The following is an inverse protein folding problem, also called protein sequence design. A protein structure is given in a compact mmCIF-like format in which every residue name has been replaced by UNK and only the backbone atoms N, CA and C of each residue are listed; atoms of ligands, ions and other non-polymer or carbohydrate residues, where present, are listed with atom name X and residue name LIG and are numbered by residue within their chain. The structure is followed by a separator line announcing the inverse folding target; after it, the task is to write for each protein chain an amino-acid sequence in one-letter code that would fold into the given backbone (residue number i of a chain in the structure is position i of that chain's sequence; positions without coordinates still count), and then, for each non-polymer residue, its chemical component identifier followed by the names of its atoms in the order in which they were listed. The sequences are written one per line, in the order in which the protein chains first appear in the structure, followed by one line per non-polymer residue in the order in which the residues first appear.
data_IF_100152643435
#
_entry.id   IF_100152643435
#
_cell.length_a   1.000
_cell.length_b   1.000
_cell.length_c   1.000
_cell.angle_alpha   90.00
_cell.angle_beta   90.00
_cell.angle_gamma   90.00
#
_symmetry.space_group_name_H-M   'P 1'
#
loop_
_entity.id
_entity.type
_entity.pdbx_description
1 polymer ?
#
# COMPACT_ATOMS: atom_id res chain seq x y z
N UNK A 1 16.79 4.77 -7.04
CA UNK A 1 17.13 3.18 -7.13
C UNK A 1 17.37 2.41 -7.88
N UNK A 2 18.03 1.60 -7.28
CA UNK A 2 18.70 0.34 -8.10
C UNK A 2 17.83 -0.78 -8.79
N UNK A 3 17.67 -0.52 -9.85
CA UNK A 3 17.07 -1.64 -10.60
C UNK A 3 17.21 -3.64 -10.34
N UNK A 4 17.59 -3.38 -9.10
CA UNK A 4 18.45 -4.73 -7.98
C UNK A 4 17.62 -4.80 -6.77
N UNK A 5 16.73 -5.88 -6.86
CA UNK A 5 16.22 -6.89 -5.53
C UNK A 5 17.42 -6.48 -4.26
N UNK A 6 16.69 -6.02 -3.37
CA UNK A 6 17.85 -6.45 -2.01
C UNK A 6 17.19 -7.17 -1.10
N UNK A 7 18.12 -8.08 -0.37
CA UNK A 7 17.75 -9.39 0.78
C UNK A 7 17.74 -8.70 1.89
N UNK A 8 16.61 -8.30 2.80
CA UNK A 8 16.62 -8.10 3.87
C UNK A 8 16.49 -9.01 4.97
N UNK A 9 17.32 -9.26 5.81
CA UNK A 9 17.39 -10.47 6.81
C UNK A 9 16.93 -9.66 7.92
N UNK A 10 16.08 -10.37 8.44
CA UNK A 10 15.77 -9.69 10.17
C UNK A 10 14.99 -10.99 10.77
N UNK A 11 15.05 -10.38 12.20
CA UNK A 11 14.91 -11.80 13.24
C UNK A 11 13.74 -11.39 13.38
N UNK A 12 13.31 -12.19 14.67
CA UNK A 12 11.35 -12.13 15.21
C UNK A 12 11.51 -11.37 16.47
N UNK A 13 11.97 -10.32 16.61
CA UNK A 13 11.63 -9.52 17.72
C UNK A 13 10.88 -8.52 17.38
N UNK A 14 9.74 -7.77 18.24
CA UNK A 14 8.86 -7.35 17.84
C UNK A 14 8.85 -5.70 18.78
N UNK A 15 8.98 -4.92 18.31
CA UNK A 15 8.41 -3.55 19.49
C UNK A 15 7.16 -3.74 20.02
N UNK A 16 7.12 -4.01 21.42
CA UNK A 16 6.15 -4.00 21.76
C UNK A 16 6.05 -2.56 22.97
N UNK A 17 4.52 -2.67 23.25
CA UNK A 17 4.31 -1.62 24.54
C UNK A 17 4.62 -2.03 25.80
N UNK A 18 5.11 -1.95 26.80
CA UNK A 18 5.60 -2.62 27.80
C UNK A 18 4.35 -1.51 28.82
N UNK A 19 3.71 -1.21 28.28
CA UNK A 19 2.44 -0.20 29.64
C UNK A 19 1.60 -0.94 29.44
N UNK A 20 1.18 -1.89 28.12
CA UNK A 20 -0.39 -2.25 27.58
C UNK A 20 -0.07 -3.57 27.59
N UNK A 21 -0.70 -4.39 28.29
CA UNK A 21 -0.67 -6.36 28.10
C UNK A 21 -2.33 -6.31 27.70
N UNK A 22 -2.02 -7.70 26.57
CA UNK A 22 -3.43 -8.32 26.34
C UNK A 22 -3.69 -8.70 27.85
N UNK A 23 -4.97 -9.73 27.53
CA UNK A 23 -5.75 -10.32 28.83
C UNK A 23 -4.60 -11.18 29.30
N UNK A 24 -4.06 -11.78 28.34
CA UNK A 24 -3.40 -12.80 28.78
C UNK A 24 -2.13 -12.25 29.09
N UNK A 25 -1.50 -11.21 29.60
CA UNK A 25 -0.35 -10.63 29.76
C UNK A 25 0.78 -10.34 29.15
N UNK A 26 0.36 -10.33 27.67
CA UNK A 26 1.59 -10.57 26.28
C UNK A 26 1.32 -9.06 26.15
N UNK A 27 2.63 -8.43 26.11
CA UNK A 27 2.60 -7.07 25.37
C UNK A 27 2.34 -6.73 24.13
N UNK A 28 1.20 -5.72 23.84
CA UNK A 28 1.05 -5.74 22.47
C UNK A 28 2.30 -4.55 21.38
N UNK A 29 1.91 -5.54 20.38
CA UNK A 29 2.72 -4.78 19.06
C UNK A 29 2.53 -3.23 19.10
N UNK A 30 3.67 -2.53 18.77
CA UNK A 30 3.62 -1.12 19.23
C UNK A 30 3.10 -0.58 17.59
N UNK A 31 3.46 -0.62 16.37
CA UNK A 31 3.59 -0.37 15.18
C UNK A 31 1.77 -1.16 14.49
N UNK A 32 2.09 -1.90 13.38
CA UNK A 32 1.13 -2.70 12.89
C UNK A 32 1.06 -3.89 13.49
N UNK A 33 -0.68 -4.08 13.64
CA UNK A 33 -1.27 -4.76 14.84
C UNK A 33 -2.46 -6.05 13.82
N UNK A 34 -1.75 -7.13 13.34
CA UNK A 34 -2.57 -8.27 12.53
C UNK A 34 -4.09 -8.15 13.22
N UNK A 35 -5.05 -8.27 12.54
CA UNK A 35 -6.30 -9.11 13.00
C UNK A 35 -6.04 -10.35 13.55
N UNK A 36 -5.38 -11.05 13.11
CA UNK A 36 -5.49 -12.73 13.81
C UNK A 36 -3.96 -12.46 13.72
N UNK A 37 -3.63 -14.05 14.08
CA UNK A 37 -2.28 -14.53 13.68
C UNK A 37 -1.03 -14.55 13.03
N UNK A 38 -1.08 -13.64 12.02
CA UNK A 38 -0.55 -13.45 11.47
C UNK A 38 0.52 -12.41 11.48
N UNK A 39 1.46 -13.24 11.30
CA UNK A 39 2.54 -12.50 11.79
C UNK A 39 3.32 -11.90 10.56
N UNK A 40 2.63 -11.90 9.12
CA UNK A 40 4.12 -11.22 8.64
C UNK A 40 3.81 -10.34 8.21
N UNK A 41 2.48 -9.18 8.49
CA UNK A 41 2.87 -8.07 8.75
C UNK A 41 3.79 -6.97 9.22
N UNK A 42 3.62 -7.22 10.55
CA UNK A 42 4.71 -7.20 11.11
C UNK A 42 6.07 -6.80 10.98
N UNK A 43 6.69 -8.49 10.11
CA UNK A 43 7.69 -9.03 9.95
C UNK A 43 8.15 -7.70 8.49
N UNK A 44 7.38 -7.92 7.44
CA UNK A 44 7.21 -6.85 6.72
C UNK A 44 7.73 -5.85 7.37
N UNK A 45 6.60 -5.19 8.06
CA UNK A 45 7.08 -3.64 8.34
C UNK A 45 8.34 -3.20 9.08
N UNK A 46 8.62 -4.14 9.79
CA UNK A 46 10.51 -4.59 10.74
C UNK A 46 11.16 -4.46 9.37
N UNK A 47 10.84 -5.18 8.63
CA UNK A 47 12.00 -5.53 6.92
C UNK A 47 12.06 -4.13 6.55
N UNK A 48 10.97 -3.48 6.22
CA UNK A 48 11.08 -2.06 5.20
C UNK A 48 11.34 -0.79 5.99
N UNK A 49 10.86 -1.00 7.52
CA UNK A 49 11.47 -0.22 8.51
C UNK A 49 13.19 0.23 8.41
N UNK A 50 13.45 -1.60 8.36
CA UNK A 50 15.31 -1.68 8.47
C UNK A 50 15.84 -1.30 7.55
N UNK A 51 15.31 -1.54 6.22
CA UNK A 51 15.44 -0.49 4.55
C UNK A 51 15.22 0.81 4.34
N UNK A 52 14.70 1.24 5.26
CA UNK A 52 14.40 2.73 5.50
C UNK A 52 15.76 3.58 6.22
N UNK A 53 16.26 2.55 7.41
CA UNK A 53 17.07 3.18 8.46
C UNK A 53 16.36 2.92 9.57
N UNK A 54 14.99 2.80 9.80
CA UNK A 54 14.25 2.20 11.34
C UNK A 54 12.61 2.80 11.15
N UNK A 55 11.60 2.22 11.91
CA UNK A 55 10.54 2.60 12.37
C UNK A 55 10.25 4.16 12.09
N UNK A 56 10.89 5.03 12.87
CA UNK A 56 10.84 6.26 13.04
C UNK A 56 10.75 7.23 11.65
N UNK A 57 11.56 6.34 10.25
CA UNK A 57 11.78 6.82 9.14
C UNK A 57 10.85 6.61 8.37
N UNK A 58 9.34 5.56 8.75
CA UNK A 58 8.35 5.61 8.03
C UNK A 58 7.45 6.35 8.12
N UNK A 59 7.54 7.24 9.30
CA UNK A 59 6.55 8.62 9.24
C UNK A 59 6.71 9.05 8.10
N UNK A 60 5.71 9.43 7.75
CA UNK A 60 5.19 10.40 6.43
C UNK A 60 5.98 10.13 5.11
N UNK A 61 5.05 9.07 4.18
CA UNK A 61 5.49 9.13 2.96
C UNK A 61 4.44 8.44 1.72
N UNK A 62 4.67 8.59 0.68
CA UNK A 62 4.07 8.02 -0.39
C UNK A 62 3.54 6.88 -0.68
N UNK A 63 2.61 6.38 -0.72
CA UNK A 63 1.96 4.80 -0.40
C UNK A 63 2.39 4.41 -1.86
N UNK A 64 2.14 5.09 -3.08
CA UNK A 64 2.76 4.46 -4.54
C UNK A 64 4.15 4.39 -4.48
N UNK A 65 4.95 5.15 -3.59
CA UNK A 65 6.39 4.91 -3.60
C UNK A 65 7.27 3.66 -2.52
N UNK A 66 6.29 3.53 -1.51
CA UNK A 66 6.27 2.31 -0.51
C UNK A 66 6.15 0.92 -1.91
N UNK A 67 4.98 0.66 -2.57
CA UNK A 67 4.43 -0.44 -3.50
C UNK A 67 5.37 -0.56 -4.29
N UNK A 68 6.31 0.84 -5.19
CA UNK A 68 7.62 0.55 -6.22
C UNK A 68 8.76 -0.08 -5.47
N UNK A 69 8.81 0.97 -4.03
CA UNK A 69 9.93 -0.08 -3.65
C UNK A 69 9.69 -1.52 -3.23
N UNK A 70 8.68 -2.30 -3.15
CA UNK A 70 8.53 -3.78 -2.98
C UNK A 70 8.07 -4.13 -4.40
N UNK A 71 8.03 -3.16 -5.54
CA UNK A 71 7.32 -4.29 -6.46
C UNK A 71 8.36 -4.01 -7.86
N UNK A 72 8.87 -3.02 -7.91
CA UNK A 72 10.29 -2.43 -8.71
C UNK A 72 9.33 -1.87 -9.98
N UNK A 73 8.28 -1.61 -10.14
CA UNK A 73 7.06 -1.28 -10.86
C UNK A 73 6.89 0.22 -11.40
N UNK A 74 6.93 0.20 -12.61
CA UNK A 74 6.41 2.20 -12.28
C UNK A 74 5.12 2.59 -11.60
N UNK A 75 5.66 3.85 -10.72
CA UNK A 75 4.72 4.42 -10.48
C UNK A 75 3.92 6.05 -10.34
N UNK A 76 2.71 5.96 -10.71
CA UNK A 76 2.33 7.34 -10.95
C UNK A 76 0.77 7.95 -10.55
N UNK A 77 0.95 9.06 -10.26
CA UNK A 77 -0.15 9.72 -9.64
C UNK A 77 -0.69 10.94 -10.21
N UNK A 78 -2.50 10.83 -10.34
CA UNK A 78 -3.04 11.78 -10.82
C UNK A 78 -3.48 12.54 -10.20
N UNK A 79 -3.78 13.60 -10.55
CA UNK A 79 -3.99 14.98 -9.93
C UNK A 79 -5.13 15.37 -10.44
N UNK A 80 -6.11 15.24 -9.82
CA UNK A 80 -7.37 16.32 -10.19
C UNK A 80 -7.43 17.90 -9.96
N UNK A 81 -7.34 19.01 -10.86
CA UNK A 81 -7.57 20.20 -11.42
C UNK A 81 -8.66 20.75 -11.31
N UNK A 82 -9.93 20.71 -9.90
CA UNK A 82 -11.12 21.22 -9.93
C UNK A 82 -11.48 22.53 -10.12
N UNK A 83 -10.34 23.47 -10.54
CA UNK A 83 -10.93 24.76 -11.45
C UNK A 83 -11.32 24.41 -13.01
N UNK A 84 -10.26 23.42 -13.97
CA UNK A 84 -10.11 22.90 -14.93
C UNK A 84 -11.23 21.83 -15.25
N UNK A 85 -11.54 20.97 -14.14
CA UNK A 85 -12.68 19.79 -13.86
C UNK A 85 -11.60 18.55 -14.77
N UNK A 86 -10.27 18.78 -14.64
CA UNK A 86 -8.89 17.72 -15.64
C UNK A 86 -8.18 16.81 -14.48
N UNK A 87 -7.72 15.80 -15.21
CA UNK A 87 -6.46 15.37 -14.19
C UNK A 87 -5.51 15.21 -15.08
N UNK A 88 -4.35 15.63 -14.20
CA UNK A 88 -2.91 16.00 -14.39
C UNK A 88 -2.33 14.64 -14.28
N UNK A 89 -1.61 13.84 -15.35
CA UNK A 89 -0.52 12.90 -14.08
C UNK A 89 0.89 13.25 -13.88
N UNK A 90 0.92 12.47 -13.24
CA UNK A 90 2.49 12.98 -12.41
C UNK A 90 3.16 11.44 -12.32
N UNK A 91 3.96 11.37 -12.90
CA UNK A 91 5.19 10.13 -12.28
C UNK A 91 5.97 10.32 -11.15
N UNK A 92 6.27 9.24 -10.57
CA UNK A 92 7.32 9.22 -9.59
C UNK A 92 8.45 8.58 -9.81
N UNK A 93 9.58 9.66 -9.33
CA UNK A 93 11.27 9.59 -9.31
C UNK A 93 11.78 9.26 -8.33
N UNK A 94 12.81 8.46 -8.23
CA UNK A 94 13.30 8.32 -6.70
C UNK A 94 14.78 9.46 -7.16
N UNK A 95 15.01 9.77 -6.08
CA UNK A 95 16.44 10.06 -5.99
C UNK A 95 17.70 9.24 -5.05
N UNK A 96 18.76 9.75 -5.79
CA UNK A 96 19.63 9.12 -5.09
C UNK A 96 19.80 9.76 -4.25
N UNK A 97 19.94 9.36 -2.47
CA UNK A 97 20.03 10.37 -1.36
C UNK A 97 20.66 9.30 -0.53
N UNK A 98 22.40 9.26 0.09
CA UNK A 98 23.05 8.74 0.93
C UNK A 98 21.97 7.84 1.88
N UNK A 99 21.21 9.60 2.86
CA UNK A 99 20.86 9.50 4.05
C UNK A 99 18.91 9.25 3.99
N UNK A 100 18.44 9.06 2.70
CA UNK A 100 17.26 8.94 2.90
C UNK A 100 16.40 8.51 1.34
N UNK A 101 16.66 6.87 1.27
CA UNK A 101 16.31 5.59 0.29
C UNK A 101 14.92 6.47 -0.01
N UNK A 102 13.90 6.81 0.51
CA UNK A 102 12.66 7.35 0.79
C UNK A 102 12.50 8.28 -0.64
N UNK A 103 13.39 9.28 -0.55
CA UNK A 103 13.57 10.69 -1.24
C UNK A 103 12.96 10.47 -3.20
N UNK A 104 11.87 10.99 -3.13
CA UNK A 104 11.21 11.09 -4.26
C UNK A 104 10.71 12.63 -4.75
N UNK A 105 10.55 12.56 -5.74
CA UNK A 105 9.66 13.64 -6.64
C UNK A 105 8.43 12.98 -7.66
N UNK A 106 7.50 13.94 -7.67
CA UNK A 106 6.64 13.76 -8.95
C UNK A 106 6.70 14.39 -9.66
N UNK A 107 6.71 14.73 -11.35
CA UNK A 107 6.91 15.03 -11.91
C UNK A 107 5.67 15.03 -13.04
N UNK A 108 5.37 16.20 -13.32
CA UNK A 108 4.03 16.70 -14.41
C UNK A 108 4.55 16.19 -15.85
N UNK A 109 3.10 15.52 -16.51
CA UNK A 109 3.47 15.31 -17.55
C UNK A 109 2.51 16.76 -18.15
N UNK A 110 2.32 16.98 -19.72
CA UNK A 110 1.35 17.83 -20.33
C UNK A 110 -0.06 16.98 -20.61
N UNK A 111 0.00 16.16 -20.24
CA UNK A 111 -1.12 15.22 -20.19
C UNK A 111 -2.32 16.00 -19.47
N UNK A 112 -3.49 15.93 -20.44
CA UNK A 112 -4.73 16.25 -19.75
C UNK A 112 -5.30 15.41 -20.24
N UNK A 113 -6.29 15.08 -18.85
CA UNK A 113 -7.29 14.06 -19.03
C UNK A 113 -8.93 14.31 -18.58
N UNK A 114 -9.83 14.35 -19.22
CA UNK A 114 -10.91 14.97 -19.08
C UNK A 114 -11.19 13.34 -17.80
N UNK A 115 -12.87 13.96 -17.19
CA UNK A 115 -13.15 13.02 -16.13
C UNK A 115 -13.35 11.64 -16.94
N UNK A 116 -14.16 11.23 -17.94
CA UNK A 116 -14.74 10.13 -18.45
C UNK A 116 -13.41 9.14 -19.26
N UNK A 117 -12.52 9.90 -19.87
CA UNK A 117 -11.33 9.01 -20.18
C UNK A 117 -10.65 8.93 -19.16
N UNK A 118 -10.44 9.17 -17.85
CA UNK A 118 -9.52 9.31 -16.43
C UNK A 118 -10.67 7.93 -15.94
N UNK A 119 -11.83 7.53 -16.41
CA UNK A 119 -12.39 6.41 -15.72
C UNK A 119 -12.34 5.15 -16.55
N UNK A 120 -12.34 5.40 -17.96
CA UNK A 120 -11.35 4.72 -19.19
C UNK A 120 -10.26 3.72 -18.64
N UNK A 121 -9.40 4.86 -18.43
CA UNK A 121 -7.81 4.91 -17.73
C UNK A 121 -7.58 3.82 -16.80
N UNK A 122 -8.11 4.68 -15.18
CA UNK A 122 -8.64 3.25 -14.17
C UNK A 122 -8.88 1.78 -14.60
N UNK A 123 -10.00 2.16 -15.46
CA UNK A 123 -10.70 0.50 -16.13
C UNK A 123 -9.88 -0.32 -16.53
N UNK A 124 -8.60 0.59 -17.08
CA UNK A 124 -7.83 -0.19 -18.04
C UNK A 124 -6.46 -0.98 -17.15
N UNK A 125 -6.06 -0.17 -16.49
CA UNK A 125 -5.30 -0.90 -15.27
C UNK A 125 -5.93 -1.79 -14.03
N UNK A 126 -6.99 -1.25 -13.87
CA UNK A 126 -7.76 -2.47 -13.13
C UNK A 126 -7.82 -3.75 -13.97
N UNK A 127 -7.86 -3.83 -15.16
CA UNK A 127 -7.79 -4.99 -15.93
C UNK A 127 -6.27 -5.47 -16.17
N UNK A 128 -5.30 -4.95 -16.08
CA UNK A 128 -4.07 -5.02 -16.02
C UNK A 128 -3.58 -5.46 -14.78
N UNK A 129 -4.69 -5.61 -13.45
CA UNK A 129 -3.80 -6.06 -12.09
C UNK A 129 -3.05 -5.03 -11.72
N UNK A 130 -2.86 -3.63 -12.16
CA UNK A 130 -2.32 -2.51 -11.34
C UNK A 130 -2.52 -2.38 -10.15
N UNK A 131 -2.09 -1.81 -9.50
CA UNK A 131 -2.23 -1.34 -7.83
C UNK A 131 -2.91 -0.27 -7.70
N UNK A 132 -3.78 0.22 -7.51
CA UNK A 132 -4.75 0.99 -7.71
C UNK A 132 -5.17 2.37 -5.99
N UNK A 133 -4.89 3.30 -5.66
CA UNK A 133 -4.98 3.91 -4.49
C UNK A 133 -5.30 5.64 -4.66
N UNK A 134 -6.40 5.64 -3.95
CA UNK A 134 -7.21 7.18 -3.62
C UNK A 134 -6.82 7.87 -2.81
N UNK A 135 -6.27 8.82 -2.19
CA UNK A 135 -5.96 9.96 -1.59
C UNK A 135 -6.39 10.95 -1.64
N UNK A 136 -6.78 11.85 -0.79
CA UNK A 136 -7.02 13.74 -0.64
C UNK A 136 -8.69 13.36 -0.73
N UNK A 137 -8.96 12.36 0.43
CA UNK A 137 -10.83 12.87 0.70
C UNK A 137 -11.17 13.74 0.96
N UNK A 138 -12.24 14.04 0.64
CA UNK A 138 -13.48 15.47 1.26
C UNK A 138 -12.93 15.50 2.73
N UNK A 139 -13.39 14.07 3.33
CA UNK A 139 -13.83 14.05 4.53
C UNK A 139 -15.44 14.48 5.05
N UNK A 140 -15.89 14.18 4.05
CA UNK A 140 -17.43 14.17 4.33
C UNK A 140 -17.98 12.75 3.88
N UNK A 141 -19.21 12.67 4.41
CA UNK A 141 -19.99 11.32 4.34
C UNK A 141 -19.55 9.88 5.02
N UNK A 142 -18.36 10.41 6.12
CA UNK A 142 -18.27 8.82 6.40
C UNK A 142 -16.76 8.58 5.93
N UNK A 143 -15.89 9.78 5.42
CA UNK A 143 -14.78 9.98 4.43
C UNK A 143 -13.50 10.23 5.36
N UNK A 144 -12.48 9.92 5.52
CA UNK A 144 -11.07 9.88 6.44
C UNK A 144 -10.28 11.01 5.45
N UNK A 145 -9.84 11.99 5.94
CA UNK A 145 -8.71 12.57 5.28
C UNK A 145 -7.49 12.30 5.60
N UNK A 146 -6.33 13.30 5.16
CA UNK A 146 -4.65 12.46 5.34
C UNK A 146 -4.56 10.83 5.18
N UNK A 147 -5.24 10.43 4.63
CA UNK A 147 -5.08 8.84 4.46
C UNK A 147 -5.07 8.38 3.30
N UNK A 148 -4.70 7.15 2.79
CA UNK A 148 -4.66 6.60 1.55
C UNK A 148 -5.66 5.21 1.93
N UNK A 149 -6.46 5.16 0.42
CA UNK A 149 -7.73 4.01 0.23
C UNK A 149 -7.44 3.24 -0.78
N UNK A 150 -7.45 2.32 -1.18
CA UNK A 150 -7.44 1.27 -1.72
C UNK A 150 -8.59 1.40 -2.79
N UNK A 151 -8.35 1.70 -4.10
CA UNK A 151 -9.20 0.89 -5.15
C UNK A 151 -9.68 -0.64 -5.19
N UNK A 152 -10.30 -1.32 -5.43
CA UNK A 152 -10.30 -2.61 -5.31
C UNK A 152 -10.64 -2.81 -6.82
N UNK A 153 -12.01 -2.48 -7.14
CA UNK A 153 -12.79 -2.50 -8.08
C UNK A 153 -12.94 -1.12 -9.08
N UNK A 154 -13.08 -1.56 -10.46
CA UNK A 154 -13.94 -0.44 -11.45
C UNK A 154 -14.60 -0.73 -12.54
N UNK A 155 -15.81 -0.79 -12.40
CA UNK A 155 -16.85 -1.66 -13.33
C UNK A 155 -17.28 -0.44 -13.87
N UNK A 156 -17.99 -1.25 -15.26
CA UNK A 156 -19.29 -0.46 -15.90
C UNK A 156 -20.49 -1.21 -15.78
N UNK A 157 -21.80 -1.20 -15.41
CA UNK A 157 -22.70 -1.81 -14.93
C UNK A 157 -24.17 -0.95 -15.34
N UNK A 158 -24.58 -1.65 -16.04
CA UNK A 158 -26.13 -1.17 -17.26
C UNK A 158 -27.35 -2.13 -16.22
N UNK A 159 -28.26 -1.12 -15.55
CA UNK A 159 -29.44 -1.49 -15.51
C UNK A 159 -30.83 -1.57 -15.70
N UNK A 160 -30.25 -2.58 -16.91
CA UNK A 160 -31.31 -2.91 -18.05
C UNK A 160 -31.71 -4.46 -17.82
N UNK A 161 -32.78 -5.07 -18.01
CA UNK A 161 -32.94 -7.01 -18.00
C UNK A 161 -32.23 -7.04 -19.55
N UNK A 162 -31.31 -7.89 -19.18
CA UNK A 162 -30.26 -8.43 -19.69
C UNK A 162 -28.81 -7.49 -20.41
N UNK A 163 -28.56 -6.79 -19.97
CA UNK A 163 -28.16 -5.52 -21.26
C UNK A 163 -29.13 -5.12 -22.02
N UNK A 164 -30.22 -4.66 -21.77
CA UNK A 164 -31.13 -4.07 -22.93
C UNK A 164 -32.02 -2.99 -21.63
N UNK A 165 -32.18 -2.00 -22.68
CA UNK A 165 -32.30 -1.09 -22.36
C UNK A 165 -31.86 -0.39 -20.55
N UNK A 166 -32.68 0.79 -19.89
CA UNK A 166 -31.76 0.96 -18.69
C UNK A 166 -30.63 1.79 -18.46
N UNK A 167 -30.16 2.41 -17.66
CA UNK A 167 -28.97 3.26 -17.42
C UNK A 167 -27.75 3.09 -17.32
N UNK A 168 -26.60 2.90 -17.79
CA UNK A 168 -25.41 2.96 -17.88
C UNK A 168 -24.68 3.52 -16.25
N UNK A 169 -24.33 3.25 -15.16
CA UNK A 169 -23.67 3.83 -14.20
C UNK A 169 -22.09 3.07 -14.29
N UNK A 170 -21.36 3.67 -14.03
CA UNK A 170 -19.59 4.06 -14.01
C UNK A 170 -19.63 3.94 -12.15
N UNK A 171 -18.91 2.83 -11.69
CA UNK A 171 -18.83 2.00 -10.09
C UNK A 171 -17.33 2.13 -9.97
N UNK A 172 -17.70 2.34 -8.89
CA UNK A 172 -15.87 2.17 -8.27
C UNK A 172 -16.24 1.42 -6.55
N UNK A 173 -15.21 0.62 -6.64
CA UNK A 173 -15.10 0.13 -5.00
C UNK A 173 -14.41 0.58 -4.32
N UNK A 174 -14.33 1.18 -3.60
CA UNK A 174 -13.14 1.69 -2.52
C UNK A 174 -12.91 0.76 -1.13
N UNK A 175 -11.58 0.81 -0.70
CA UNK A 175 -11.76 -0.10 0.49
C UNK A 175 -10.81 1.15 1.45
N UNK A 176 -11.52 1.72 2.81
CA UNK A 176 -10.47 1.83 3.94
C UNK A 176 -9.48 0.94 4.73
N UNK A 177 -8.29 1.17 4.65
CA UNK A 177 -7.43 0.14 5.50
C UNK A 177 -7.97 -0.57 6.65
N UNK A 178 -8.47 0.74 7.46
CA UNK A 178 -8.68 0.75 8.87
C UNK A 178 -9.76 -0.82 8.98
N UNK A 179 -10.67 -1.06 7.96
CA UNK A 179 -11.95 -1.92 7.77
C UNK A 179 -13.18 -1.55 9.19
N UNK A 180 -13.02 0.20 9.19
CA UNK A 180 -14.19 0.59 9.53
C UNK A 180 -14.26 2.28 8.56
N UNK A 181 -15.05 2.96 9.01
CA UNK A 181 -15.50 4.14 8.82
C UNK A 181 -15.83 4.32 6.69
N UNK A 182 -16.62 3.92 6.52
CA UNK A 182 -17.29 4.28 5.46
C UNK A 182 -18.32 5.21 4.85
N UNK A 183 -18.38 4.75 3.28
CA UNK A 183 -19.42 6.05 3.08
C UNK A 183 -20.51 5.78 3.13
N UNK A 184 -21.28 6.67 3.38
CA UNK A 184 -22.61 7.08 3.84
C UNK A 184 -23.64 7.51 2.79
N UNK A 185 -22.91 7.64 1.54
CA UNK A 185 -23.91 8.60 0.55
C UNK A 185 -24.48 7.34 -0.57
N UNK A 186 -24.71 7.57 -1.80
CA UNK A 186 -25.53 7.21 -2.56
C UNK A 186 -24.36 5.29 -2.78
N UNK A 187 -24.94 4.34 -3.27
CA UNK A 187 -24.29 2.88 -3.13
C UNK A 187 -23.35 2.71 -1.88
N UNK A 188 -23.54 3.42 -0.70
CA UNK A 188 -22.92 2.73 0.63
C UNK A 188 -23.88 1.50 0.54
N UNK A 189 -23.20 0.35 2.06
CA UNK A 189 -23.45 -0.67 1.94
C UNK A 189 -25.26 -0.66 2.56
N UNK A 190 -25.17 0.50 3.66
CA UNK A 190 -26.52 0.41 3.96
C UNK A 190 -27.81 1.30 3.12
N UNK A 191 -27.48 1.34 1.81
CA UNK A 191 -27.78 2.94 0.59
C UNK A 191 -29.37 2.06 0.37
N UNK A 192 -30.49 2.48 -0.21
CA UNK A 192 -31.62 2.03 -0.10
C UNK A 192 -31.82 1.95 -2.64
N UNK A 193 -30.56 2.44 -2.66
CA UNK A 193 -30.20 2.65 -4.16
C UNK A 193 -30.15 0.89 -3.97
N UNK A 194 -29.76 0.29 -3.57
CA UNK A 194 -29.64 -1.34 -4.44
C UNK A 194 -30.55 -1.77 -4.65
N UNK A 195 -31.58 -1.77 -3.62
CA UNK A 195 -33.13 -2.20 -3.64
C UNK A 195 -33.64 -1.87 -5.09
N UNK A 196 -33.29 -0.61 -5.11
CA UNK A 196 -34.20 -0.16 -6.70
C UNK A 196 -33.21 -0.59 -7.48
N UNK A 197 -32.27 -0.99 -7.62
CA UNK A 197 -31.18 -1.26 -8.80
C UNK A 197 -30.29 -3.14 -8.79
N UNK A 198 -31.64 -3.96 -8.88
CA UNK A 198 -31.29 -5.24 -8.86
C UNK A 198 -30.32 -6.04 -9.94
N UNK A 199 -30.38 -5.70 -10.96
CA UNK A 199 -29.62 -6.17 -11.89
C UNK A 199 -27.99 -5.17 -11.43
N UNK A 200 -28.17 -4.19 -11.09
CA UNK A 200 -26.75 -3.80 -10.71
C UNK A 200 -26.32 -4.47 -9.66
N UNK A 201 -26.63 -4.30 -8.30
CA UNK A 201 -26.36 -5.33 -7.21
C UNK A 201 -26.17 -6.61 -8.45
N UNK A 202 -26.57 -7.70 -8.47
CA UNK A 202 -25.85 -8.58 -8.94
C UNK A 202 -24.77 -8.49 -9.85
N UNK A 203 -24.32 -7.56 -11.01
CA UNK A 203 -23.68 -7.40 -11.47
C UNK A 203 -21.98 -7.02 -10.81
N UNK A 204 -22.51 -6.07 -9.99
CA UNK A 204 -21.22 -5.92 -9.02
C UNK A 204 -20.91 -6.85 -8.10
N UNK A 205 -21.84 -8.02 -7.61
CA UNK A 205 -21.26 -9.28 -6.91
C UNK A 205 -21.50 -8.33 -5.09
N UNK A 206 -22.65 -7.15 -5.48
CA UNK A 206 -21.99 -6.81 -3.69
C UNK A 206 -22.76 -7.89 -2.52
N UNK A 207 -21.63 -7.52 -1.47
CA UNK A 207 -22.29 -8.22 -0.20
C UNK A 207 -22.04 -7.18 1.15
N UNK A 208 -22.82 -7.22 1.41
CA UNK A 208 -23.45 -6.46 3.10
C UNK A 208 -22.23 -7.13 3.80
N UNK A 209 -21.22 -6.40 4.25
CA UNK A 209 -20.07 -6.70 5.12
C UNK A 209 -19.38 -5.49 5.17
N UNK A 210 -19.43 -5.43 6.82
CA UNK A 210 -18.47 -4.35 7.12
C UNK A 210 -17.17 -4.68 7.34
N UNK A 211 -16.27 -4.58 6.03
CA UNK A 211 -14.72 -5.11 6.38
C UNK A 211 -14.48 -3.32 5.74
N UNK A 212 -14.54 -2.43 5.38
CA UNK A 212 -13.87 -1.39 5.06
C UNK A 212 -14.65 -0.94 3.58
N UNK A 213 -14.89 -1.78 2.52
CA UNK A 213 -15.35 -1.92 1.34
C UNK A 213 -16.31 -1.21 0.99
N UNK A 214 -16.81 -0.16 -0.20
CA UNK A 214 -17.93 -0.06 -0.39
C UNK A 214 -17.82 0.64 -1.62
N UNK A 215 -19.00 0.07 -2.64
CA UNK A 215 -19.22 1.01 -3.88
C UNK A 215 -19.61 2.45 -3.87
N UNK A 216 -19.04 3.24 -4.86
CA UNK A 216 -19.68 4.41 -5.25
C UNK A 216 -19.32 4.92 -6.61
N UNK A 217 -20.52 5.83 -7.07
CA UNK A 217 -20.74 6.54 -8.44
C UNK A 217 -19.25 6.54 -8.84
N UNK A 218 -18.59 6.97 -9.92
CA UNK A 218 -17.45 7.94 -10.33
C UNK A 218 -18.29 9.39 -10.33
N UNK A 219 -19.25 9.95 -10.14
CA UNK A 219 -19.43 11.07 -9.77
C UNK A 219 -19.17 11.46 -8.66
N UNK A 220 -19.47 10.94 -7.88
CA UNK A 220 -19.59 11.15 -6.57
C UNK A 220 -17.57 10.63 -5.80
N UNK A 221 -17.38 9.85 -6.48
CA UNK A 221 -15.72 9.21 -6.34
C UNK A 221 -15.16 10.99 -6.81
N UNK A 222 -14.72 11.53 -8.29
CA UNK A 222 -14.62 12.35 -8.46
C UNK A 222 -14.87 13.49 -7.81
N UNK A 223 -16.02 14.01 -7.20
CA UNK A 223 -16.49 15.16 -5.98
C UNK A 223 -15.57 14.83 -4.80
N UNK A 224 -15.31 13.45 -4.32
CA UNK A 224 -14.63 13.44 -3.06
C UNK A 224 -13.54 13.17 -3.17
N UNK A 225 -12.53 12.75 -4.29
CA UNK A 225 -11.41 12.22 -4.54
C UNK A 225 -10.42 13.62 -4.90
N UNK A 226 -8.80 14.24 -4.47
CA UNK A 226 -8.45 14.47 -5.62
C UNK A 226 -6.96 13.78 -6.05
N UNK A 227 -6.87 12.83 -5.48
CA UNK A 227 -5.81 12.18 -6.24
C UNK A 227 -5.94 10.41 -6.52
N UNK A 228 -5.20 9.92 -7.48
CA UNK A 228 -5.42 8.97 -7.56
C UNK A 228 -3.65 8.42 -8.03
N UNK A 229 -3.30 6.88 -7.25
CA UNK A 229 -2.01 6.55 -7.39
C UNK A 229 -2.26 5.31 -8.48
N UNK A 230 -1.28 4.93 -8.98
CA UNK A 230 -1.33 3.75 -9.87
C UNK A 230 0.29 3.60 -10.10
N UNK A 231 0.38 1.97 -9.03
CA UNK A 231 1.41 1.19 -9.97
C UNK A 231 1.19 0.30 -10.67
N UNK A 232 2.10 -0.06 -11.77
CA UNK A 232 1.80 -0.94 -12.90
C UNK A 232 2.23 -2.08 -12.15
N UNK A 233 1.76 -3.20 -12.79
CA UNK A 233 2.29 -4.52 -12.33
C UNK A 233 3.22 -5.11 -13.85
N UNK A 234 3.89 -5.56 -14.08
CA UNK A 234 4.60 -5.90 -15.05
C UNK A 234 5.31 -7.06 -14.95
N UNK A 235 5.29 -7.57 -13.64
CA UNK A 235 5.16 -8.98 -12.99
C UNK A 235 4.03 -9.91 -12.45
N UNK A 236 3.28 -10.48 -12.93
CA UNK A 236 2.54 -11.41 -12.55
C UNK A 236 3.04 -11.98 -11.11
N UNK A 237 1.90 -12.08 -10.22
CA UNK A 237 1.73 -12.85 -8.77
C UNK A 237 2.35 -14.32 -9.46
N UNK A 238 1.72 -14.80 -10.14
CA UNK A 238 2.30 -16.15 -10.42
C UNK A 238 3.10 -16.45 -11.08
N UNK A 239 4.00 -15.39 -11.76
CA UNK A 239 5.45 -15.38 -11.87
C UNK A 239 6.41 -15.25 -10.72
N UNK A 240 6.21 -14.53 -9.77
CA UNK A 240 7.13 -14.69 -8.30
C UNK A 240 7.81 -15.95 -8.37
N UNK A 241 9.03 -16.21 -8.39
CA UNK A 241 10.03 -17.38 -8.83
C UNK A 241 10.46 -16.47 -7.44
N UNK A 242 10.43 -17.10 -5.89
CA UNK A 242 11.88 -17.02 -4.86
C UNK A 242 12.51 -17.80 -5.73
N UNK A 243 13.44 -17.01 -5.53
CA UNK A 243 15.18 -17.27 -6.22
C UNK A 243 15.44 -17.90 -4.83
N UNK A 244 14.70 -18.57 -4.58
CA UNK A 244 15.82 -20.14 -3.06
C UNK A 244 16.64 -20.03 -4.21
N UNK A 245 17.81 -19.90 -4.12
CA UNK A 245 19.21 -20.81 -4.53
C UNK A 245 19.12 -21.88 -4.07
N UNK A 246 18.41 -22.54 -2.83
CA UNK A 246 18.59 -23.64 -2.23
C UNK A 246 17.30 -25.15 -2.52
N UNK A 247 16.98 -24.73 -4.10
CA UNK A 247 16.62 -26.30 -4.51
C UNK A 247 17.75 -27.05 -5.24
N UNK A 248 18.54 -26.62 -5.14
CA UNK A 248 19.86 -27.67 -6.02
C UNK A 248 19.74 -28.49 -4.62
N UNK A 249 20.09 -30.16 -5.17
CA UNK A 249 20.62 -30.96 -4.10
C UNK A 249 21.61 -30.67 -3.17
N UNK A 250 22.67 -30.05 -3.89
CA UNK A 250 23.86 -29.33 -3.03
C UNK A 250 23.49 -27.98 -2.39
N UNK A 251 22.89 -27.43 -2.40
CA UNK A 251 22.53 -25.69 -2.14
C UNK A 251 22.79 -25.55 -0.64
N UNK A 252 22.72 -26.58 0.19
CA UNK A 252 23.16 -26.78 1.88
C UNK A 252 24.22 -26.40 1.40
N UNK A 253 25.25 -27.34 0.84
CA UNK A 253 26.63 -27.58 0.75
C UNK A 253 27.32 -26.59 0.93
N UNK A 254 26.83 -25.77 -0.44
CA UNK A 254 27.50 -24.57 -1.24
C UNK A 254 26.93 -23.15 -0.85
N UNK A 255 26.03 -23.10 0.43
CA UNK A 255 25.78 -22.45 1.37
C UNK A 255 26.75 -22.20 2.80
N UNK A 256 26.71 -23.39 2.65
CA UNK A 256 27.94 -23.62 3.89
C UNK A 256 29.62 -23.54 3.34
N UNK A 257 29.30 -23.83 2.49
CA UNK A 257 31.20 -23.66 1.89
C UNK A 257 31.20 -22.02 1.35
N UNK A 258 30.29 -21.64 0.81
CA UNK A 258 30.35 -19.90 0.92
C UNK A 258 30.30 -18.94 2.28
N UNK A 259 29.31 -19.77 3.51
CA UNK A 259 29.78 -19.31 4.61
C UNK A 259 31.09 -19.14 5.47
N UNK A 260 31.67 -20.30 4.98
CA UNK A 260 33.00 -20.75 5.92
C UNK A 260 33.95 -20.23 5.10
N UNK A 261 33.87 -20.27 3.52
CA UNK A 261 34.77 -19.14 2.75
C UNK A 261 34.75 -18.13 3.39
N UNK A 262 33.56 -16.96 3.70
CA UNK A 262 33.48 -15.55 3.73
C UNK A 262 34.07 -15.80 5.25
N UNK A 263 33.57 -16.84 6.32
CA UNK A 263 33.41 -16.46 7.92
C UNK A 263 34.95 -16.69 7.68
N UNK A 264 35.78 -17.48 7.40
CA UNK A 264 37.25 -18.49 7.97
C UNK A 264 38.31 -17.27 6.82
N UNK A 265 37.74 -17.55 5.35
CA UNK A 265 38.92 -17.32 4.33
C UNK A 265 39.00 -15.56 3.77
N UNK A 266 37.71 -14.97 4.40
CA UNK A 266 37.59 -13.76 3.86
C UNK A 266 37.63 -12.92 5.09
N UNK A 267 37.43 -13.36 6.50
CA UNK A 267 37.86 -13.19 7.88
C UNK A 267 36.46 -12.21 8.50
N UNK A 268 35.34 -12.00 7.68
CA UNK A 268 34.23 -11.50 7.87
C UNK A 268 33.89 -12.04 9.61
N UNK A 269 34.15 -13.58 9.65
CA UNK A 269 34.35 -14.15 10.99
C UNK A 269 34.46 -13.24 11.71
N UNK A 270 35.61 -13.44 11.87
CA UNK A 270 36.45 -12.39 13.31
C UNK A 270 35.82 -11.58 13.37
N UNK A 271 35.89 -10.44 11.93
CA UNK A 271 35.09 -8.81 12.33
C UNK A 271 33.56 -8.93 12.73
N UNK A 272 33.10 -9.98 12.87
CA UNK A 272 31.14 -10.14 13.43
C UNK A 272 32.11 -10.68 14.78
N UNK A 273 32.80 -11.53 15.20
CA UNK A 273 33.19 -12.19 16.27
C UNK A 273 33.99 -11.24 17.66
N UNK A 274 34.85 -10.48 17.09
CA UNK A 274 35.56 -9.29 17.62
C UNK A 274 35.21 -7.60 17.69
N UNK A 275 34.35 -7.53 16.35
CA UNK A 275 33.44 -6.50 16.52
C UNK A 275 31.96 -6.68 16.19
N UNK A 276 31.52 -7.58 17.30
CA UNK A 276 30.37 -7.68 17.55
C UNK A 276 29.32 -5.97 17.18
N UNK A 277 28.55 -5.94 16.16
CA UNK A 277 27.61 -5.41 16.22
C UNK A 277 26.35 -5.33 17.42
N UNK A 278 27.04 -4.70 18.32
CA UNK A 278 26.52 -4.46 19.63
C UNK A 278 24.76 -3.88 19.17
N UNK A 279 24.14 -4.97 19.41
CA UNK A 279 22.72 -4.59 19.67
C UNK A 279 22.03 -3.61 21.36
N UNK A 280 22.67 -2.52 20.84
CA UNK A 280 22.64 -1.62 21.96
C UNK A 280 20.98 -1.63 22.09
N UNK A 281 20.46 -2.04 23.56
CA UNK A 281 19.75 -1.86 24.83
C UNK A 281 18.76 -0.42 24.92
N UNK A 282 20.06 0.76 24.53
CA UNK A 282 19.90 2.02 24.06
C UNK A 282 18.95 1.83 23.28
N UNK A 283 17.90 2.55 23.12
CA UNK A 283 16.63 3.37 22.32
C UNK A 283 17.59 4.93 21.83
N UNK A 284 17.74 4.56 20.50
CA UNK A 284 18.56 6.14 20.04
C UNK A 284 17.40 6.99 20.63
N UNK A 285 17.85 8.01 21.24
CA UNK A 285 17.12 8.68 21.36
C UNK A 285 16.96 9.73 20.43
N UNK A 286 15.72 10.07 19.59
CA UNK A 286 15.21 10.78 18.59
C UNK A 286 15.55 12.22 18.67
N UNK A 287 16.22 13.09 18.27
CA UNK A 287 16.66 14.14 18.55
C UNK A 287 15.08 15.27 18.95
N UNK A 288 14.88 15.52 19.87
CA UNK A 288 12.97 16.34 19.90
C UNK A 288 13.54 17.61 19.03
N UNK A 289 12.49 17.31 17.94
CA UNK A 289 12.28 18.48 17.20
C UNK A 289 10.96 17.87 16.46
N UNK A 290 9.89 18.34 16.20
CA UNK A 290 8.77 18.19 15.66
C UNK A 290 7.41 17.02 16.52
N UNK A 291 7.56 17.70 17.34
CA UNK A 291 5.80 17.20 18.19
C UNK A 291 5.13 18.15 18.20
N UNK A 292 3.84 18.42 17.36
CA UNK A 292 3.05 19.53 17.71
C UNK A 292 1.34 19.14 17.21
N UNK A 293 1.31 17.23 17.50
CA UNK A 293 0.06 16.79 17.41
C UNK A 293 -0.12 16.31 18.92
N UNK A 294 -1.22 17.28 19.70
CA UNK A 294 -1.91 16.22 20.80
C UNK A 294 -2.97 15.17 19.88
N UNK A 295 -3.05 14.15 20.69
CA UNK A 295 -4.29 13.01 20.43
C UNK A 295 -4.78 13.40 21.54
N UNK A 296 -6.11 13.87 20.94
CA UNK A 296 -7.49 13.34 21.66
C UNK A 296 -8.28 12.79 20.99
#
# INVERSE_FOLDING_TARGET
MPDKWEIITIDDYIPCNKAIFDHNGTCKPLFSKPKNNELYVMLLEKAFAKFCGGYSALEGGQTIWAIRAMTGDPARQFYRDDSKKEWARKDLRNFDDPHDKRKCGLYGTDEKIDNDTMFEILRKYHSLGSILSASGASGQDGLVTGHAYSILQVRKVNDGFMGLGGKDYKMVQIRNPWGRGEWSGDWSDKSKTWAEHPAVKKALEFEDVDDGAFWMSWKDFIENWSRIGVVDRTVDINSLSLRVKDDSACAPVLACCKGCCCFWCCCQGCKKVYCPHRSSDETIKVKKGCCGCNIM
#
